data_IF_535442234728
#
_entry.id   IF_535442234728
#
_cell.length_a   1.000
_cell.length_b   1.000
_cell.length_c   1.000
_cell.angle_alpha   90.00
_cell.angle_beta   90.00
_cell.angle_gamma   90.00
#
_symmetry.space_group_name_H-M   'P 1'
#
loop_
_entity.id
_entity.type
_entity.pdbx_description
1 polymer ?
#
# COMPACT_ATOMS: atom_id res chain seq x y z
N UNK A 1 -0.61 5.56 -9.54
CA UNK A 1 -0.01 4.95 -8.63
C UNK A 1 -0.21 5.29 -7.09
N UNK A 2 -1.37 6.72 -7.25
CA UNK A 2 -2.34 6.88 -5.74
C UNK A 2 -3.22 6.38 -6.04
N UNK A 3 -4.16 7.27 -7.19
CA UNK A 3 -6.03 6.73 -7.29
C UNK A 3 -6.02 5.59 -7.35
N UNK A 4 -5.80 5.18 -8.50
CA UNK A 4 -5.95 3.47 -8.77
C UNK A 4 -5.60 2.50 -7.65
N UNK A 5 -4.67 2.96 -6.91
CA UNK A 5 -4.39 2.11 -6.15
C UNK A 5 -5.18 1.73 -4.96
N UNK A 6 -5.53 2.89 -4.59
CA UNK A 6 -6.16 3.53 -3.04
C UNK A 6 -7.28 2.69 -3.46
N UNK A 7 -8.41 3.34 -5.22
CA UNK A 7 -9.73 2.61 -5.68
C UNK A 7 -9.59 1.09 -5.21
N UNK A 8 -8.83 0.77 -6.29
CA UNK A 8 -8.76 -0.74 -5.72
C UNK A 8 -8.84 -0.89 -4.58
N UNK A 9 -7.95 -0.79 -3.73
CA UNK A 9 -7.66 -1.38 -2.49
C UNK A 9 -9.07 -1.18 -1.86
N UNK A 10 -9.51 -0.07 -1.52
CA UNK A 10 -10.74 0.21 -0.50
C UNK A 10 -12.13 -0.49 -1.39
N UNK A 11 -12.10 -0.90 -2.93
CA UNK A 11 -13.25 -1.25 -3.46
C UNK A 11 -13.53 -2.98 -2.71
N UNK A 12 -12.36 -3.69 -2.99
CA UNK A 12 -11.73 -5.05 -2.52
C UNK A 12 -11.80 -4.94 -1.33
N UNK A 13 -11.40 -4.07 -0.47
CA UNK A 13 -11.51 -4.48 1.28
C UNK A 13 -12.75 -5.04 1.71
N UNK A 14 -14.13 -4.30 1.84
CA UNK A 14 -14.95 -4.55 2.58
C UNK A 14 -15.35 -5.79 2.44
N UNK A 15 -15.07 -6.64 1.21
CA UNK A 15 -15.65 -7.97 1.28
C UNK A 15 -14.11 -9.22 1.65
N UNK A 16 -13.46 -8.58 2.02
CA UNK A 16 -12.29 -9.19 2.17
C UNK A 16 -12.78 -9.14 3.83
N UNK A 17 -13.33 -7.89 4.82
CA UNK A 17 -13.57 -8.02 6.16
C UNK A 17 -14.40 -8.70 6.31
N UNK A 18 -15.48 -8.93 5.76
CA UNK A 18 -16.68 -9.30 5.29
C UNK A 18 -16.77 -11.24 5.83
N UNK A 19 -15.82 -11.36 5.30
CA UNK A 19 -15.32 -12.68 5.19
C UNK A 19 -14.55 -13.09 6.31
N UNK A 20 -13.93 -11.97 6.87
CA UNK A 20 -12.66 -12.60 8.08
C UNK A 20 -11.51 -12.79 7.74
N UNK A 21 -11.17 -12.75 5.95
CA UNK A 21 -9.81 -13.40 5.24
C UNK A 21 -10.04 -13.08 4.08
N UNK A 22 -8.24 -12.32 3.99
CA UNK A 22 -7.90 -11.84 2.20
C UNK A 22 -6.78 -11.27 2.64
N UNK A 23 -5.83 -10.82 1.71
CA UNK A 23 -4.50 -10.55 1.59
C UNK A 23 -4.79 -9.07 0.24
N UNK A 24 -4.05 -7.88 0.49
CA UNK A 24 -3.61 -6.95 -0.32
C UNK A 24 -2.12 -7.53 -0.42
N UNK A 25 -1.85 -6.93 -1.49
CA UNK A 25 -0.26 -6.19 -1.71
C UNK A 25 -0.04 -5.50 -2.39
N UNK A 26 0.54 -4.46 -1.88
CA UNK A 26 0.80 -3.15 -2.65
C UNK A 26 2.45 -2.80 -3.41
N UNK A 27 2.27 -2.71 -3.71
CA UNK A 27 3.90 -2.05 -4.75
C UNK A 27 4.86 -0.90 -4.61
N UNK A 28 5.45 -0.74 -3.26
CA UNK A 28 6.23 0.41 -3.50
C UNK A 28 7.68 0.58 -3.85
N UNK A 29 8.41 1.01 -3.37
CA UNK A 29 10.22 1.00 -3.83
C UNK A 29 11.00 1.50 -2.87
N UNK A 30 12.21 1.15 -2.38
CA UNK A 30 13.24 1.51 -2.06
C UNK A 30 12.43 2.99 -1.91
N UNK A 31 12.01 3.71 -2.59
CA UNK A 31 12.02 5.26 -3.01
C UNK A 31 10.62 5.63 -2.45
N UNK A 32 10.22 4.90 -1.47
CA UNK A 32 8.92 4.94 -0.43
C UNK A 32 9.85 5.12 0.55
N UNK A 33 10.73 5.42 1.13
CA UNK A 33 11.72 5.73 2.46
C UNK A 33 12.25 6.83 2.32
N UNK A 34 12.85 7.35 1.21
CA UNK A 34 13.62 8.64 1.53
C UNK A 34 13.25 9.70 0.18
N UNK A 35 13.53 10.72 0.42
CA UNK A 35 13.22 11.72 -1.41
C UNK A 35 14.69 11.43 -2.09
N UNK A 36 14.38 11.97 -3.41
CA UNK A 36 15.67 12.26 -4.30
C UNK A 36 14.92 12.84 -5.46
N UNK A 37 16.42 13.37 -6.15
CA UNK A 37 16.16 14.54 -7.54
C UNK A 37 15.79 13.59 -8.12
N UNK A 38 15.09 14.68 -9.21
CA UNK A 38 14.89 14.56 -10.46
C UNK A 38 13.42 13.52 -11.33
N UNK A 39 13.02 12.42 -10.00
CA UNK A 39 12.03 11.48 -10.12
C UNK A 39 10.86 12.21 -8.52
N UNK A 40 10.55 13.70 -7.89
CA UNK A 40 10.09 13.60 -7.62
C UNK A 40 8.39 13.47 -6.79
N UNK A 41 7.92 13.39 -8.02
CA UNK A 41 6.40 12.88 -7.89
C UNK A 41 6.96 11.14 -7.75
N UNK A 42 7.78 10.70 -8.40
CA UNK A 42 7.46 9.02 -8.05
C UNK A 42 8.01 8.85 -6.71
N UNK A 43 9.28 9.66 -6.28
CA UNK A 43 9.48 9.40 -4.37
C UNK A 43 8.11 9.72 -3.85
N UNK A 44 7.17 11.02 -3.89
CA UNK A 44 5.72 10.22 -3.26
C UNK A 44 5.03 9.88 -3.58
N UNK A 45 4.77 9.35 -4.62
CA UNK A 45 3.76 8.77 -5.16
C UNK A 45 4.20 7.15 -4.40
N UNK A 46 5.32 6.52 -4.29
CA UNK A 46 5.79 5.68 -3.30
C UNK A 46 5.83 5.34 -2.08
N UNK A 47 5.80 6.61 -1.40
CA UNK A 47 5.52 7.61 -0.02
C UNK A 47 4.44 7.39 0.17
N UNK A 48 3.49 7.60 -0.65
CA UNK A 48 1.81 7.35 0.03
C UNK A 48 1.80 5.83 -0.17
N UNK A 49 1.92 5.28 -1.38
CA UNK A 49 1.83 3.55 -1.28
C UNK A 49 2.08 2.95 -0.38
N UNK A 50 3.73 3.49 0.49
CA UNK A 50 3.99 3.11 1.65
C UNK A 50 3.01 3.33 3.21
N UNK A 51 3.03 4.41 2.95
CA UNK A 51 2.24 5.02 4.26
C UNK A 51 0.52 4.69 4.68
N UNK A 52 0.14 4.59 3.34
CA UNK A 52 -1.52 4.05 3.23
C UNK A 52 -1.47 2.37 3.45
N UNK A 53 -0.49 2.00 3.29
CA UNK A 53 -0.23 0.68 3.43
C UNK A 53 -0.35 -0.36 4.68
N UNK A 54 0.55 0.53 5.22
CA UNK A 54 1.28 0.01 7.00
C UNK A 54 -0.08 0.96 7.80
N UNK A 55 -0.95 2.23 7.29
CA UNK A 55 -2.18 2.16 7.97
C UNK A 55 -3.24 1.50 7.99
N UNK A 56 -3.41 0.96 7.00
CA UNK A 56 -4.64 0.25 6.35
C UNK A 56 -3.97 -1.57 6.84
N UNK A 57 -2.82 -1.62 7.12
CA UNK A 57 -2.67 -2.59 8.20
C UNK A 57 -2.71 -2.63 9.20
N UNK A 58 -2.80 -1.66 10.18
CA UNK A 58 -3.09 -1.38 11.83
C UNK A 58 -4.54 -1.54 11.87
N UNK A 59 -5.01 -0.74 10.84
CA UNK A 59 -6.25 -0.47 11.19
C UNK A 59 -7.16 -1.74 11.00
N UNK A 60 -6.47 -3.09 10.49
CA UNK A 60 -7.55 -4.36 9.80
C UNK A 60 -6.71 -5.60 11.03
N UNK A 61 -5.87 -4.96 11.80
CA UNK A 61 -4.95 -6.00 12.39
C UNK A 61 -5.89 -7.18 13.74
N UNK A 62 -7.25 -6.87 13.02
CA UNK A 62 -8.34 -7.75 13.89
C UNK A 62 -9.05 -8.03 13.01
N UNK A 63 -9.04 -8.02 12.01
CA UNK A 63 -10.27 -8.44 10.64
C UNK A 63 -10.08 -9.77 9.90
N UNK A 64 -8.79 -10.60 10.54
CA UNK A 64 -8.27 -11.28 9.49
C UNK A 64 -8.06 -11.02 8.14
N UNK A 65 -7.81 -9.94 8.11
CA UNK A 65 -7.72 -9.70 6.41
C UNK A 65 -6.08 -8.72 6.68
N UNK A 66 -5.11 -9.18 6.13
CA UNK A 66 -3.56 -8.52 5.96
C UNK A 66 -3.30 -7.23 4.61
N UNK A 67 -2.63 -6.71 5.19
CA UNK A 67 -2.00 -5.46 4.31
C UNK A 67 -0.54 -5.64 3.89
N UNK A 68 -0.26 -5.62 3.11
CA UNK A 68 1.72 -6.06 3.43
C UNK A 68 1.92 -4.72 1.64
N UNK A 69 3.19 -3.93 2.04
CA UNK A 69 3.58 -3.27 1.11
C UNK A 69 5.06 -4.11 0.23
N UNK A 70 5.36 -4.00 -0.31
CA UNK A 70 7.09 -4.45 -1.22
C UNK A 70 6.88 -3.17 -1.62
N UNK A 71 8.43 -3.24 -1.12
CA UNK A 71 9.49 -2.35 -1.87
C UNK A 71 10.67 -2.46 -2.46
N UNK A 72 10.60 -2.66 -3.77
CA UNK A 72 11.71 -3.10 -4.00
C UNK A 72 12.64 -2.05 -4.58
N UNK A 73 14.18 -2.67 -4.10
CA UNK A 73 15.28 -1.65 -4.33
C UNK A 73 15.38 -1.55 -6.37
N UNK A 74 16.52 -1.18 -7.06
CA UNK A 74 16.93 -1.38 -7.90
C UNK A 74 16.69 -3.21 -8.50
N UNK A 75 16.44 -3.09 -9.89
CA UNK A 75 16.62 -4.58 -10.51
C UNK A 75 16.79 -4.75 -11.68
#
# INVERSE_FOLDING_TARGET
NIHSLTELTLHFLPGMVARRRGGVLNLSSVAGFVPGPYMALYFASKGFVRFFSEALHQELRRTGVTVTCVAPGPV
#
